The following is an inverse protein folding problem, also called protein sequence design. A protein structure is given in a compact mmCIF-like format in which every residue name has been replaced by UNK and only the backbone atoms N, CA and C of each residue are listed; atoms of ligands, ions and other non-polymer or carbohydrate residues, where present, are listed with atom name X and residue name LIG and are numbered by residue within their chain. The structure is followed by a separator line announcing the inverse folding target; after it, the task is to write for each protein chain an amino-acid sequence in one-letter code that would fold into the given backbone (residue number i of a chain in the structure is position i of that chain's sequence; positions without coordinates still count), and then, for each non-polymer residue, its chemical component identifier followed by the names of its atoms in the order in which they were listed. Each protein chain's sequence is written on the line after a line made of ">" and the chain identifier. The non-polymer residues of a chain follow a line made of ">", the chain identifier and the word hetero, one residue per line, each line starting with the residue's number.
data_IF_889272360379
#
_entry.id   IF_889272360379
#
_cell.length_a   1.000
_cell.length_b   1.000
_cell.length_c   1.000
_cell.angle_alpha   90.00
_cell.angle_beta   90.00
_cell.angle_gamma   90.00
#
_symmetry.space_group_name_H-M   'P 1'
#
loop_
_entity.id
_entity.type
_entity.pdbx_description
1 polymer ?
#
# COMPACT_ATOMS: atom_id res chain seq x y z
N UNK A 1 -13.80 9.60 -7.35
CA UNK A 1 -12.63 8.20 -7.46
C UNK A 1 -13.40 7.54 -5.73
N UNK A 2 -12.99 5.81 -6.02
CA UNK A 2 -13.19 5.26 -5.13
C UNK A 2 -11.49 4.74 -4.66
N UNK A 3 -10.95 4.85 -3.24
CA UNK A 3 -9.73 4.02 -2.63
C UNK A 3 -10.08 2.92 -1.74
N UNK A 4 -9.37 1.73 -1.71
CA UNK A 4 -9.51 0.93 -0.99
C UNK A 4 -8.10 0.03 -0.89
N UNK A 5 -7.70 -0.15 0.59
CA UNK A 5 -6.29 -0.76 1.11
C UNK A 5 -6.65 -1.51 1.90
N UNK A 6 -5.57 -2.56 1.90
CA UNK A 6 -5.57 -3.74 2.56
C UNK A 6 -4.25 -3.93 3.38
N UNK A 7 -4.04 -4.46 4.34
CA UNK A 7 -2.91 -4.73 4.63
C UNK A 7 -2.75 -6.47 4.44
N UNK A 8 -1.68 -7.21 3.95
CA UNK A 8 -1.25 -8.40 4.03
C UNK A 8 0.21 -8.76 4.20
N UNK A 9 -0.17 -10.36 4.79
CA UNK A 9 1.32 -10.91 5.20
C UNK A 9 1.47 -11.92 4.12
N UNK A 10 2.45 -11.67 3.52
CA UNK A 10 3.27 -12.97 2.46
C UNK A 10 3.99 -13.91 3.03
N UNK A 11 3.84 -14.93 2.95
CA UNK A 11 4.47 -15.60 3.65
C UNK A 11 5.76 -16.23 2.62
N UNK A 12 6.96 -15.57 2.63
CA UNK A 12 8.19 -16.37 1.74
C UNK A 12 8.19 -18.16 1.78
N UNK A 13 8.81 -18.05 0.82
CA UNK A 13 9.23 -19.71 0.13
C UNK A 13 10.35 -19.91 1.21
N UNK A 14 11.28 -19.29 1.39
CA UNK A 14 12.52 -19.32 1.84
C UNK A 14 12.88 -18.50 2.98
N UNK A 15 13.91 -18.67 4.05
CA UNK A 15 14.09 -17.49 5.25
C UNK A 15 14.94 -16.58 4.02
N UNK A 16 14.29 -15.30 4.33
CA UNK A 16 15.64 -14.35 3.31
C UNK A 16 16.16 -13.59 4.48
N UNK A 17 17.43 -13.90 4.68
CA UNK A 17 18.71 -13.00 5.04
C UNK A 17 19.29 -11.99 5.11
N UNK A 18 19.20 -10.79 5.86
CA UNK A 18 20.68 -9.74 5.32
C UNK A 18 21.19 -9.27 6.59
N UNK A 19 22.27 -8.56 6.75
CA UNK A 19 22.96 -8.12 7.82
C UNK A 19 22.08 -7.69 8.79
N UNK A 20 20.90 -6.78 8.52
CA UNK A 20 19.52 -6.41 9.66
C UNK A 20 18.71 -7.82 10.32
N UNK A 21 18.81 -8.96 9.77
CA UNK A 21 17.57 -9.52 10.32
C UNK A 21 17.41 -10.62 9.54
N UNK A 22 16.60 -11.73 9.93
CA UNK A 22 16.31 -12.74 9.12
C UNK A 22 14.65 -12.82 8.95
N UNK A 23 13.94 -12.91 7.91
CA UNK A 23 12.76 -12.69 7.32
C UNK A 23 11.82 -13.78 6.48
N UNK A 24 10.91 -13.89 7.32
CA UNK A 24 9.91 -15.47 6.59
C UNK A 24 8.38 -14.88 6.23
N UNK A 25 8.16 -13.63 6.25
CA UNK A 25 7.28 -13.18 5.67
C UNK A 25 7.75 -11.84 4.86
N UNK A 26 6.73 -11.41 3.82
CA UNK A 26 6.73 -9.62 3.64
C UNK A 26 5.11 -9.52 4.37
N UNK A 27 5.59 -8.05 4.98
CA UNK A 27 4.06 -7.08 4.83
C UNK A 27 3.93 -6.15 4.23
N UNK A 28 2.67 -6.17 3.30
CA UNK A 28 2.22 -5.26 2.56
C UNK A 28 1.15 -4.60 2.55
N UNK A 29 1.00 -3.49 2.09
CA UNK A 29 -0.30 -2.70 2.08
C UNK A 29 -0.46 -2.28 0.67
N UNK A 30 -1.69 -3.29 -0.02
CA UNK A 30 -2.60 -3.34 -1.20
C UNK A 30 -3.32 -1.98 -1.21
N UNK A 31 -3.29 -1.60 -2.30
CA UNK A 31 -3.99 -0.64 -3.00
C UNK A 31 -4.87 -1.15 -4.17
N UNK A 32 -6.10 -0.79 -3.93
CA UNK A 32 -6.79 -0.83 -5.00
C UNK A 32 -7.90 1.15 -5.46
N UNK A 33 -7.31 1.53 -6.75
CA UNK A 33 -7.68 2.37 -6.84
C UNK A 33 -9.18 2.14 -7.55
N UNK A 34 -10.47 2.60 -7.91
CA UNK A 34 -11.66 2.24 -8.92
C UNK A 34 -12.43 3.93 -9.65
N UNK A 35 -12.52 4.03 -10.76
CA UNK A 35 -12.99 5.49 -11.67
C UNK A 35 -13.42 4.72 -12.76
N UNK A 36 -14.93 5.32 -12.96
CA UNK A 36 -15.16 5.07 -14.29
C UNK A 36 -15.09 3.61 -15.44
N UNK A 37 -15.44 2.25 -14.27
CA UNK A 37 -15.72 0.73 -13.80
C UNK A 37 -14.28 0.33 -14.66
N UNK A 38 -12.89 1.08 -14.70
CA UNK A 38 -11.08 0.87 -14.36
C UNK A 38 -11.36 0.28 -12.93
N UNK A 39 -9.87 -0.21 -12.56
CA UNK A 39 -9.57 -0.62 -11.44
C UNK A 39 -7.50 -0.13 -12.02
N UNK A 40 -6.87 0.01 -11.00
CA UNK A 40 -5.46 0.37 -10.84
C UNK A 40 -5.49 -0.19 -9.64
N UNK A 41 -4.05 -1.00 -9.46
CA UNK A 41 -3.57 -1.57 -8.19
C UNK A 41 -2.18 -1.06 -7.93
N UNK A 42 -2.11 -0.46 -6.49
CA UNK A 42 -0.32 -0.29 -6.27
C UNK A 42 0.16 -1.57 -5.00
N UNK A 43 1.37 -1.19 -4.60
CA UNK A 43 2.04 -1.92 -3.37
C UNK A 43 2.59 -0.88 -3.23
N UNK A 44 2.96 -1.70 -1.49
CA UNK A 44 3.82 -0.87 -0.69
C UNK A 44 4.50 -2.31 0.36
N UNK A 45 5.77 -2.38 0.15
CA UNK A 45 5.86 -3.27 1.51
C UNK A 45 6.92 -2.48 2.98
N UNK A 46 6.12 -2.97 3.80
CA UNK A 46 6.89 -3.17 5.19
C UNK A 46 8.92 -3.06 5.05
N UNK A 47 9.72 -1.87 5.44
CA UNK A 47 10.81 -2.57 5.00
C UNK A 47 11.46 -1.57 6.32
N UNK A 48 11.84 -2.84 7.64
CA UNK A 48 11.98 -2.47 9.19
C UNK A 48 13.36 -1.68 9.14
N UNK A 49 14.46 -2.05 8.27
CA UNK A 49 15.62 -1.61 8.50
C UNK A 49 15.69 0.16 8.13
N UNK A 50 14.81 0.03 6.88
CA UNK A 50 14.35 1.60 6.08
C UNK A 50 13.15 2.03 7.24
N UNK A 51 12.99 1.56 8.32
CA UNK A 51 11.71 2.38 9.44
C UNK A 51 10.76 2.68 8.50
N UNK A 52 10.38 2.00 7.30
CA UNK A 52 8.84 2.07 6.36
C UNK A 52 7.75 1.03 7.44
N UNK A 53 6.96 1.90 7.62
CA UNK A 53 5.98 1.35 8.70
C UNK A 53 4.45 1.44 8.63
N UNK A 54 4.03 0.38 7.49
CA UNK A 54 2.87 0.43 6.78
C UNK A 54 1.42 0.93 7.31
N UNK A 55 1.37 1.07 8.82
CA UNK A 55 0.72 1.78 9.67
C UNK A 55 0.68 2.98 9.46
N UNK A 56 1.87 3.94 9.42
CA UNK A 56 1.41 5.46 9.79
C UNK A 56 0.84 5.74 8.03
N UNK A 57 0.99 4.77 6.60
CA UNK A 57 0.87 4.48 5.75
C UNK A 57 -0.99 4.73 6.03
N UNK A 58 -1.06 3.63 6.51
CA UNK A 58 -2.84 3.58 6.87
C UNK A 58 -3.73 4.91 7.12
N UNK A 59 -2.75 5.02 8.42
CA UNK A 59 -3.43 6.44 9.21
C UNK A 59 -3.24 7.72 8.40
N UNK A 60 -2.64 7.53 7.28
CA UNK A 60 -2.50 9.02 6.23
C UNK A 60 -3.56 9.08 5.07
N UNK A 61 -3.23 7.51 4.43
CA UNK A 61 -4.60 7.66 3.85
C UNK A 61 -5.79 7.50 4.10
N UNK A 62 -6.53 7.02 5.49
CA UNK A 62 -7.63 7.47 5.82
C UNK A 62 -7.64 9.29 6.20
N UNK A 63 -7.11 9.85 6.68
CA UNK A 63 -6.75 11.41 6.22
C UNK A 63 -7.21 11.69 5.46
N UNK A 64 -6.64 11.33 4.09
CA UNK A 64 -6.46 11.85 2.79
C UNK A 64 -7.30 11.10 2.19
N UNK A 65 -8.57 10.45 2.61
CA UNK A 65 -9.32 9.37 1.76
C UNK A 65 -10.61 10.43 1.18
N UNK A 66 -11.04 11.07 2.13
CA UNK A 66 -12.66 11.68 1.84
C UNK A 66 -11.85 12.88 0.88
N UNK A 67 -10.93 13.73 0.84
CA UNK A 67 -10.22 14.73 0.15
C UNK A 67 -10.13 14.06 -1.25
N UNK A 68 -9.84 12.47 -1.49
CA UNK A 68 -8.76 12.12 -2.72
C UNK A 68 -10.14 11.88 -3.07
N UNK A 69 -11.55 11.37 -2.70
CA UNK A 69 -12.50 10.93 -3.33
C UNK A 69 -13.44 11.54 -3.97
N UNK A 70 -13.15 12.71 -3.57
CA UNK A 70 -14.00 14.71 -3.84
C UNK A 70 -13.08 15.13 -5.37
N UNK A 71 -11.94 14.86 -5.30
CA UNK A 71 -11.20 15.23 -6.19
C UNK A 71 -11.54 14.81 -7.92
N UNK A 72 -11.99 16.20 -8.57
CA UNK A 72 -12.35 15.30 -10.02
C UNK A 72 -10.83 15.01 -10.81
N UNK A 73 -10.92 13.59 -11.62
CA UNK A 73 -9.54 13.42 -13.04
C UNK A 73 -9.75 14.54 -13.49
N UNK A 74 -8.81 15.50 -13.94
CA UNK A 74 -8.86 16.21 -14.87
C UNK A 74 -8.07 15.35 -15.87
N UNK A 75 -8.74 15.03 -17.16
CA UNK A 75 -8.67 14.40 -18.72
C UNK A 75 -7.15 15.60 -19.02
N UNK A 76 -6.01 15.49 -19.57
CA UNK A 76 -5.24 15.53 -19.97
C UNK A 76 -5.67 16.02 -21.67
N UNK A 77 -5.81 17.59 -22.28
CA UNK A 77 -6.07 17.85 -23.24
C UNK A 77 -5.24 17.33 -24.85
#
# INVERSE_FOLDING_TARGET
>A
MKIKFTLKKLRLKETFSIAYGNYNHSDALLIELSHQKCKGYGECVAIDYYQINLNDFVLKLNEIQHTFQKQEVLKPF
#
